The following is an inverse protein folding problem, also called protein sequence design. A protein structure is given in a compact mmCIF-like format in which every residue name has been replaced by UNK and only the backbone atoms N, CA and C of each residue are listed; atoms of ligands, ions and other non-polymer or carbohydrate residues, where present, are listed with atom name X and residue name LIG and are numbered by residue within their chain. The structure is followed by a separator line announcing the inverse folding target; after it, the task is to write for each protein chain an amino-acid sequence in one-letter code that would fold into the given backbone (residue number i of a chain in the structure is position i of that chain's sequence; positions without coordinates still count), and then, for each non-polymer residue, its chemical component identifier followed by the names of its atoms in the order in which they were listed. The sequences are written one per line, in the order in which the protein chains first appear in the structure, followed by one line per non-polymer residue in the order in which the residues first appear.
data_IF_596653381308
#
_entry.id   IF_596653381308
#
_cell.length_a   1.000
_cell.length_b   1.000
_cell.length_c   1.000
_cell.angle_alpha   90.00
_cell.angle_beta   90.00
_cell.angle_gamma   90.00
#
_symmetry.space_group_name_H-M   'P 1'
#
loop_
_entity.id
_entity.type
_entity.pdbx_description
1 polymer ?
#
# COMPACT_ATOMS: atom_id res chain seq x y z
N UNK A 1 76.25 9.93 42.67
CA UNK A 1 75.92 10.36 43.94
C UNK A 1 74.14 10.22 44.14
N UNK A 2 73.63 9.78 45.09
CA UNK A 2 72.22 9.84 46.15
C UNK A 2 71.36 10.12 45.31
N UNK A 3 70.48 8.90 45.00
CA UNK A 3 69.29 8.66 46.57
C UNK A 3 68.12 9.64 46.29
N UNK A 4 67.04 9.50 46.26
CA UNK A 4 65.93 8.62 46.54
C UNK A 4 64.37 9.47 46.53
N UNK A 5 63.48 8.81 46.54
CA UNK A 5 62.37 9.29 47.01
C UNK A 5 61.13 8.04 46.34
N UNK A 6 61.05 6.76 46.61
CA UNK A 6 59.43 6.31 46.65
C UNK A 6 58.27 6.80 46.68
N UNK A 7 57.10 6.74 46.40
CA UNK A 7 56.07 6.46 47.08
C UNK A 7 55.02 5.54 46.40
N UNK A 8 54.67 4.81 47.25
CA UNK A 8 53.58 4.12 47.67
C UNK A 8 51.87 4.53 47.01
N UNK A 9 51.22 3.88 46.64
CA UNK A 9 50.17 3.59 46.22
C UNK A 9 49.53 2.87 45.41
N UNK A 10 48.70 1.40 45.89
CA UNK A 10 48.02 1.49 46.70
C UNK A 10 47.01 0.71 46.03
N UNK A 11 46.64 -0.47 45.63
CA UNK A 11 45.75 -0.55 44.93
C UNK A 11 44.08 -0.17 45.49
N UNK A 12 43.47 -0.30 44.40
CA UNK A 12 41.59 -0.06 44.29
C UNK A 12 41.21 -0.87 43.96
N UNK A 13 40.24 -1.30 44.46
CA UNK A 13 39.76 -2.74 44.48
C UNK A 13 38.48 -2.60 43.29
N UNK A 14 38.10 -4.13 42.83
CA UNK A 14 37.72 -4.44 41.58
C UNK A 14 35.88 -4.28 42.72
N UNK A 15 35.64 -3.28 42.57
CA UNK A 15 33.90 -2.77 43.00
C UNK A 15 32.93 -2.91 42.13
N UNK A 16 31.95 -3.87 41.79
CA UNK A 16 30.81 -3.78 41.84
C UNK A 16 30.35 -3.37 40.53
N UNK A 17 30.05 -4.14 39.75
CA UNK A 17 28.72 -3.64 38.76
C UNK A 17 27.68 -3.49 39.12
N UNK A 18 27.51 -2.02 38.94
CA UNK A 18 26.02 -1.24 39.15
C UNK A 18 25.68 -1.45 37.95
N UNK A 19 24.60 -2.38 38.45
CA UNK A 19 23.50 -2.69 36.59
C UNK A 19 22.58 -1.21 37.06
N UNK A 20 23.02 -0.68 36.78
CA UNK A 20 21.75 0.16 36.40
C UNK A 20 20.94 0.07 35.15
N UNK A 21 19.48 -0.51 35.82
CA UNK A 21 18.70 -0.16 34.59
C UNK A 21 17.87 0.68 34.20
N UNK A 22 18.30 1.34 33.69
CA UNK A 22 17.05 2.07 32.69
C UNK A 22 16.27 1.97 31.88
N UNK A 23 15.16 2.11 32.73
CA UNK A 23 13.38 1.66 32.50
C UNK A 23 13.29 2.82 31.50
N UNK A 24 13.67 2.26 29.97
CA UNK A 24 12.71 2.22 29.11
C UNK A 24 11.47 2.73 29.30
N UNK A 25 11.29 4.06 29.29
CA UNK A 25 10.19 4.71 28.95
C UNK A 25 9.43 3.79 27.67
N UNK A 26 8.26 3.57 27.99
CA UNK A 26 7.45 2.99 26.77
C UNK A 26 7.17 4.48 25.65
N UNK A 27 7.80 4.48 24.70
CA UNK A 27 7.48 5.05 23.16
C UNK A 27 5.95 4.56 23.29
N UNK A 28 5.20 5.75 23.64
CA UNK A 28 4.41 5.99 22.76
C UNK A 28 4.07 5.79 21.57
N UNK A 29 4.17 4.88 20.44
CA UNK A 29 3.85 4.98 19.23
C UNK A 29 2.32 5.21 19.03
N UNK A 30 2.46 6.86 18.43
CA UNK A 30 1.73 6.97 17.70
C UNK A 30 1.26 6.01 16.52
N UNK A 31 0.74 4.91 16.64
CA UNK A 31 0.30 4.34 15.60
C UNK A 31 -0.67 5.61 15.20
N UNK A 32 -0.36 5.68 14.10
CA UNK A 32 -1.69 6.43 13.02
C UNK A 32 -2.58 5.20 13.01
N UNK A 33 -3.80 5.66 13.37
CA UNK A 33 -4.84 4.50 13.26
C UNK A 33 -5.45 5.07 11.45
N UNK A 34 -4.57 4.46 10.93
CA UNK A 34 -4.99 3.93 9.74
C UNK A 34 -6.66 2.87 9.76
N UNK A 35 -7.53 3.79 10.20
CA UNK A 35 -8.73 2.98 9.74
C UNK A 35 -8.52 2.45 8.84
N UNK A 36 -8.98 0.91 8.89
CA UNK A 36 -9.13 -0.01 7.59
C UNK A 36 -10.21 0.77 7.20
N UNK A 37 -10.38 1.62 6.43
CA UNK A 37 -11.70 2.02 5.57
C UNK A 37 -12.26 0.65 5.39
N UNK A 38 -13.84 0.32 5.70
CA UNK A 38 -13.95 -1.09 4.89
C UNK A 38 -14.02 -0.54 3.05
N UNK A 39 -13.73 -1.73 3.12
CA UNK A 39 -13.45 -2.14 1.57
C UNK A 39 -14.40 -1.73 0.67
N UNK A 40 -14.64 -0.90 -0.41
CA UNK A 40 -16.15 -1.04 -1.30
C UNK A 40 -16.76 -2.53 -1.73
N UNK A 41 -17.84 -2.44 -1.51
CA UNK A 41 -18.12 -3.91 -2.33
C UNK A 41 -18.35 -3.88 -3.82
N UNK A 42 -18.50 -4.93 -4.85
CA UNK A 42 -18.54 -4.59 -6.15
C UNK A 42 -20.18 -3.85 -6.82
N UNK A 43 -21.13 -4.01 -5.05
CA UNK A 43 -22.48 -2.61 -5.45
C UNK A 43 -22.33 -1.47 -5.33
N UNK A 44 -21.23 -0.84 -4.57
CA UNK A 44 -20.65 0.61 -4.60
C UNK A 44 -20.40 1.12 -5.66
N UNK A 45 -20.77 2.38 -5.92
CA UNK A 45 -20.57 3.01 -7.38
C UNK A 45 -19.19 3.55 -7.69
N UNK A 46 -18.67 2.76 -8.33
CA UNK A 46 -17.41 2.31 -9.48
C UNK A 46 -17.05 2.74 -10.71
N UNK A 47 -15.99 2.65 -11.82
CA UNK A 47 -15.76 2.21 -12.63
C UNK A 47 -14.96 1.22 -12.95
N UNK A 48 -15.30 0.37 -13.83
CA UNK A 48 -14.36 -0.60 -14.22
C UNK A 48 -13.34 -0.04 -15.16
N UNK A 49 -12.15 -0.24 -14.57
CA UNK A 49 -10.86 0.35 -14.98
C UNK A 49 -10.75 -0.61 -16.48
N UNK A 50 -10.39 -1.89 -15.81
CA UNK A 50 -10.30 -3.55 -16.91
C UNK A 50 -10.77 -4.37 -16.30
N UNK A 51 -10.51 -5.99 -16.68
CA UNK A 51 -10.74 -6.83 -16.82
C UNK A 51 -9.80 -7.80 -17.22
N UNK A 52 -9.80 -8.97 -16.93
CA UNK A 52 -8.72 -9.96 -17.20
C UNK A 52 -9.21 -11.32 -17.30
N UNK A 53 -9.53 -12.19 -18.23
CA UNK A 53 -9.80 -13.23 -18.07
C UNK A 53 -8.48 -14.57 -17.55
N UNK A 54 -8.30 -14.89 -16.25
CA UNK A 54 -7.44 -15.88 -16.12
C UNK A 54 -7.72 -17.41 -16.35
N UNK A 55 -6.50 -17.72 -16.98
CA UNK A 55 -5.88 -19.22 -17.74
C UNK A 55 -6.99 -19.94 -16.73
N UNK A 56 -7.68 -21.12 -17.34
CA UNK A 56 -8.21 -21.85 -16.38
C UNK A 56 -7.56 -23.24 -15.44
N UNK A 57 -6.18 -23.10 -16.15
CA UNK A 57 -4.99 -23.74 -15.15
C UNK A 57 -4.01 -23.01 -14.75
N UNK A 58 -4.13 -21.77 -14.17
CA UNK A 58 -3.46 -21.02 -13.49
C UNK A 58 -3.97 -21.11 -12.09
N UNK A 59 -2.64 -21.12 -11.22
CA UNK A 59 -3.01 -20.84 -9.86
C UNK A 59 -3.08 -19.30 -9.59
N UNK A 60 -4.56 -19.22 -9.01
CA UNK A 60 -5.00 -17.95 -8.95
C UNK A 60 -3.97 -17.24 -7.75
N UNK A 61 -3.88 -18.19 -6.34
CA UNK A 61 -2.79 -17.62 -5.59
C UNK A 61 -1.18 -16.84 -5.68
N UNK A 62 -0.73 -17.25 -6.70
CA UNK A 62 0.40 -17.48 -7.49
C UNK A 62 0.35 -16.05 -8.46
N UNK A 63 -1.03 -16.07 -8.82
CA UNK A 63 -1.05 -15.10 -9.92
C UNK A 63 -1.67 -13.40 -8.94
N UNK A 64 -2.52 -13.51 -8.06
CA UNK A 64 -2.54 -12.27 -7.40
C UNK A 64 -1.64 -11.88 -6.30
N UNK A 65 -0.65 -12.74 -5.90
CA UNK A 65 0.41 -12.15 -5.34
C UNK A 65 1.26 -11.81 -6.16
N UNK A 66 1.35 -12.34 -7.45
CA UNK A 66 3.03 -11.53 -8.59
C UNK A 66 2.10 -10.03 -8.94
N UNK A 67 0.80 -9.92 -8.78
CA UNK A 67 0.18 -8.62 -9.31
C UNK A 67 0.28 -7.83 -7.88
N UNK A 68 0.21 -8.31 -6.97
CA UNK A 68 -0.07 -7.53 -5.73
C UNK A 68 1.89 -6.63 -5.72
N UNK A 69 2.07 -8.14 -5.69
CA UNK A 69 4.02 -7.28 -5.69
C UNK A 69 4.84 -6.44 -6.92
N UNK A 70 3.95 -6.33 -7.94
CA UNK A 70 4.11 -5.70 -8.98
C UNK A 70 3.53 -4.26 -8.76
N UNK A 71 2.21 -4.48 -8.18
CA UNK A 71 1.77 -2.84 -7.26
C UNK A 71 2.52 -2.09 -6.07
N UNK A 72 2.29 -3.17 -5.36
CA UNK A 72 3.66 -3.12 -4.14
C UNK A 72 4.76 -1.92 -4.51
N UNK A 73 5.61 -2.59 -5.71
CA UNK A 73 7.13 -1.94 -6.36
C UNK A 73 6.20 -0.51 -6.84
N UNK A 74 5.07 -0.19 -7.14
CA UNK A 74 4.92 0.87 -8.33
C UNK A 74 5.50 2.46 -7.21
N UNK A 75 5.64 1.99 -6.25
CA UNK A 75 6.51 3.10 -5.67
C UNK A 75 8.11 3.32 -5.15
N UNK A 76 8.59 1.61 -5.14
CA UNK A 76 9.88 1.35 -4.95
C UNK A 76 10.75 0.86 -5.77
N UNK A 77 9.99 0.66 -7.68
CA UNK A 77 10.49 0.57 -8.50
C UNK A 77 11.86 2.11 -8.79
N UNK A 78 12.88 2.30 -9.08
CA UNK A 78 13.74 3.21 -9.03
C UNK A 78 13.41 3.84 -11.02
N UNK A 79 12.00 3.67 -11.63
CA UNK A 79 11.77 3.99 -12.45
C UNK A 79 11.04 5.54 -12.23
N UNK A 80 10.69 5.92 -11.26
CA UNK A 80 10.01 7.36 -10.53
C UNK A 80 9.23 7.75 -11.48
N UNK A 81 8.13 6.57 -11.61
CA UNK A 81 6.66 6.83 -11.98
C UNK A 81 6.19 8.17 -11.05
N UNK A 82 5.94 9.34 -11.91
CA UNK A 82 5.93 10.48 -11.76
C UNK A 82 4.35 10.59 -11.11
N UNK A 83 4.26 10.42 -9.86
CA UNK A 83 2.62 9.83 -9.08
C UNK A 83 2.78 11.14 -8.56
N UNK A 84 1.86 12.18 -8.53
CA UNK A 84 1.17 13.13 -8.33
C UNK A 84 1.09 13.56 -6.79
N UNK A 85 -0.27 11.59 -6.49
CA UNK A 85 -0.49 11.25 -5.18
C UNK A 85 0.68 9.86 -4.46
N UNK A 86 1.06 10.00 -3.14
CA UNK A 86 1.63 8.94 -2.47
C UNK A 86 0.58 7.68 -2.64
N UNK A 87 0.97 6.31 -2.70
CA UNK A 87 0.16 5.60 -2.99
C UNK A 87 0.34 4.70 -1.70
N UNK A 88 -0.77 4.21 -1.23
CA UNK A 88 -0.42 3.18 -0.32
C UNK A 88 -1.34 1.84 -0.91
N UNK A 89 -0.65 0.60 -0.53
CA UNK A 89 -0.92 -0.85 -1.23
C UNK A 89 -1.41 -1.20 0.32
N UNK A 90 -2.22 -2.17 0.13
CA UNK A 90 -2.53 -3.47 0.95
C UNK A 90 -3.00 -4.60 0.29
N UNK A 91 -3.07 -5.48 1.17
CA UNK A 91 -3.44 -7.27 0.69
C UNK A 91 -5.26 -7.05 1.28
N UNK A 92 -5.99 -7.61 0.35
CA UNK A 92 -7.36 -7.82 0.93
C UNK A 92 -7.35 -9.52 1.34
N UNK A 93 -8.35 -9.45 2.46
CA UNK A 93 -8.33 -11.04 2.95
C UNK A 93 -8.94 -11.92 2.00
N UNK A 94 -9.27 -11.42 1.30
CA UNK A 94 -10.46 -12.24 0.57
C UNK A 94 -9.48 -13.11 -0.65
N UNK A 95 -8.57 -12.19 -1.21
CA UNK A 95 -7.14 -12.78 -2.28
C UNK A 95 -7.35 -11.63 -2.94
N UNK A 96 -7.95 -9.91 -3.01
CA UNK A 96 -7.49 -9.67 -3.63
C UNK A 96 -6.29 -8.26 -2.78
N UNK A 97 -6.19 -6.79 -4.25
CA UNK A 97 -5.56 -5.96 -3.39
C UNK A 97 -5.86 -4.40 -3.57
N UNK A 98 -6.29 -3.67 -2.57
CA UNK A 98 -6.33 -2.11 -2.69
C UNK A 98 -5.17 -1.14 -2.58
N UNK A 99 -5.39 -0.42 -4.01
CA UNK A 99 -4.61 0.68 -3.93
C UNK A 99 -5.10 1.99 -3.74
N UNK A 100 -4.88 2.82 -2.84
CA UNK A 100 -4.94 4.23 -2.11
C UNK A 100 -3.96 5.18 -2.72
N UNK A 101 -4.84 6.22 -3.77
CA UNK A 101 -3.92 7.42 -4.15
C UNK A 101 -4.38 8.19 -2.59
N UNK A 102 -3.33 8.70 -1.57
CA UNK A 102 -3.45 9.46 -0.55
C UNK A 102 -3.35 11.08 -0.87
N UNK A 103 -3.88 11.88 -0.36
CA UNK A 103 -4.47 13.20 -0.49
C UNK A 103 -4.60 13.84 0.96
N UNK A 104 -4.09 14.61 1.21
CA UNK A 104 -4.38 15.45 2.64
C UNK A 104 -5.81 15.63 2.82
N UNK A 105 -6.35 15.10 3.68
CA UNK A 105 -7.41 15.47 4.20
C UNK A 105 -7.59 17.00 5.48
N UNK A 106 -8.73 17.44 5.32
CA UNK A 106 -8.76 18.67 6.11
C UNK A 106 -8.74 18.39 7.61
N UNK A 107 -8.74 17.42 7.91
CA UNK A 107 -8.41 17.06 9.33
C UNK A 107 -7.07 17.04 9.45
N UNK A 108 -5.99 17.68 8.69
CA UNK A 108 -4.33 17.28 8.77
C UNK A 108 -4.04 15.79 8.48
N UNK A 109 -4.46 14.84 8.28
CA UNK A 109 -4.39 13.48 8.15
C UNK A 109 -3.92 13.52 6.45
N UNK A 110 -3.84 12.05 6.07
CA UNK A 110 -4.36 11.39 4.94
C UNK A 110 -5.01 10.56 4.54
N UNK A 111 -5.99 10.51 3.72
CA UNK A 111 -7.05 10.03 3.50
C UNK A 111 -7.01 9.73 1.92
N UNK A 112 -7.73 8.58 1.18
CA UNK A 112 -7.90 7.94 -0.05
C UNK A 112 -8.38 8.94 -1.04
N UNK A 113 -8.21 9.58 -1.74
CA UNK A 113 -8.59 10.56 -2.57
C UNK A 113 -9.56 9.72 -3.99
N UNK A 114 -8.46 8.49 -4.04
CA UNK A 114 -8.82 7.34 -5.25
C UNK A 114 -8.71 5.88 -4.91
N UNK A 115 -9.54 5.13 -4.60
CA UNK A 115 -9.53 3.35 -4.51
C UNK A 115 -9.20 2.79 -5.33
N UNK A 116 -8.17 2.02 -5.81
CA UNK A 116 -8.31 1.30 -6.99
C UNK A 116 -8.26 -0.04 -6.49
N UNK A 117 -9.39 -0.88 -6.38
CA UNK A 117 -9.51 -2.37 -6.35
C UNK A 117 -9.09 -3.40 -7.57
N UNK A 118 -7.98 -4.64 -7.35
CA UNK A 118 -7.94 -5.81 -7.78
C UNK A 118 -8.69 -7.23 -7.44
N UNK A 119 -9.68 -7.49 -7.34
CA UNK A 119 -9.96 -8.65 -7.09
C UNK A 119 -10.50 -10.15 -8.14
N UNK A 120 -10.54 -11.28 -7.96
CA UNK A 120 -10.92 -12.40 -9.00
C UNK A 120 -11.96 -13.06 -8.55
N UNK A 121 -13.45 -12.57 -9.27
CA UNK A 121 -14.10 -13.37 -9.42
C UNK A 121 -14.92 -14.53 -10.02
N UNK A 122 -15.83 -15.33 -10.05
CA UNK A 122 -16.21 -16.21 -10.84
C UNK A 122 -17.30 -15.62 -11.90
N UNK A 123 -17.18 -15.81 -12.88
CA UNK A 123 -18.32 -15.45 -13.78
C UNK A 123 -18.91 -16.71 -14.86
N UNK A 124 -20.10 -16.57 -14.81
CA UNK A 124 -20.80 -18.15 -15.56
C UNK A 124 -20.52 -17.25 -16.89
N UNK A 125 -20.11 -18.67 -17.67
CA UNK A 125 -19.58 -18.54 -19.17
C UNK A 125 -17.86 -18.34 -19.52
N UNK A 126 -17.57 -17.36 -18.35
CA UNK A 126 -16.14 -17.15 -18.70
C UNK A 126 -15.02 -17.53 -17.65
N UNK A 127 -15.29 -18.15 -16.21
CA UNK A 127 -14.74 -18.99 -15.52
C UNK A 127 -14.19 -17.83 -14.52
N UNK A 128 -12.73 -17.92 -14.01
CA UNK A 128 -12.26 -16.87 -13.24
C UNK A 128 -11.52 -15.79 -13.61
N UNK A 129 -11.97 -13.97 -13.80
CA UNK A 129 -11.80 -12.88 -14.33
C UNK A 129 -11.31 -11.87 -12.87
N UNK A 130 -10.14 -11.17 -13.40
CA UNK A 130 -9.67 -10.04 -12.38
C UNK A 130 -10.79 -9.02 -12.81
N UNK A 131 -11.40 -8.60 -11.99
CA UNK A 131 -11.90 -7.08 -12.15
C UNK A 131 -10.61 -6.18 -11.12
N UNK A 132 -10.24 -5.05 -12.07
CA UNK A 132 -9.73 -3.95 -11.68
C UNK A 132 -10.60 -3.12 -11.15
N UNK A 133 -11.19 -1.77 -10.35
CA UNK A 133 -12.18 -1.09 -10.43
C UNK A 133 -11.52 0.17 -9.43
N UNK A 134 -12.15 1.26 -9.93
CA UNK A 134 -11.61 2.38 -9.24
C UNK A 134 -13.28 3.17 -8.57
N UNK A 135 -13.21 3.50 -7.10
CA UNK A 135 -14.08 3.85 -6.34
C UNK A 135 -13.73 5.37 -6.22
N UNK A 136 -14.49 5.99 -5.54
CA UNK A 136 -14.19 7.88 -5.00
C UNK A 136 -13.38 7.51 -3.57
N UNK A 137 -12.83 7.55 -3.08
CA UNK A 137 -12.30 7.84 -1.56
C UNK A 137 -12.79 9.11 -0.94
N UNK A 138 -12.64 8.79 0.47
CA UNK A 138 -13.24 9.53 1.26
C UNK A 138 -12.75 11.46 1.25
N UNK A 139 -11.63 11.27 0.11
CA UNK A 139 -10.73 12.94 0.39
C UNK A 139 -10.72 13.05 -1.45
N UNK A 140 -11.17 12.35 -2.28
CA UNK A 140 -11.54 12.96 -3.69
C UNK A 140 -11.50 14.16 -3.64
N UNK A 141 -12.58 15.10 -2.65
CA UNK A 141 -12.61 16.37 -3.11
C UNK A 141 -12.30 16.81 -1.77
N UNK A 142 -11.04 16.55 -1.15
CA UNK A 142 -10.60 17.55 -0.03
C UNK A 142 -10.24 18.90 -0.28
N UNK A 143 -10.94 19.87 0.32
CA UNK A 143 -10.92 21.15 -0.02
C UNK A 143 -11.58 21.64 -1.22
N UNK A 144 -12.70 21.04 -1.39
CA UNK A 144 -13.27 21.25 -2.74
C UNK A 144 -15.10 21.20 -2.63
N UNK A 145 -15.44 21.90 -3.00
CA UNK A 145 -17.42 21.14 -2.96
C UNK A 145 -17.57 20.56 -4.41
N UNK A 146 -18.01 19.62 -4.29
CA UNK A 146 -18.22 19.08 -5.68
C UNK A 146 -19.45 19.53 -6.27
N UNK A 147 -19.63 20.43 -7.44
CA UNK A 147 -21.08 21.52 -7.35
C UNK A 147 -21.41 20.69 -8.91
N UNK A 148 -21.27 19.31 -9.22
CA UNK A 148 -21.63 18.52 -10.35
C UNK A 148 -23.14 18.07 -9.91
N UNK A 149 -23.56 17.01 -11.03
CA UNK A 149 -24.56 16.24 -10.77
C UNK A 149 -23.70 15.12 -10.23
N UNK A 150 -24.84 14.45 -9.24
CA UNK A 150 -24.29 12.97 -8.69
C UNK A 150 -23.35 12.04 -9.39
N UNK A 151 -23.98 12.16 -10.78
CA UNK A 151 -24.07 10.79 -11.40
C UNK A 151 -22.46 11.07 -11.87
N UNK A 152 -22.24 12.43 -12.05
CA UNK A 152 -20.69 12.36 -12.95
C UNK A 152 -20.03 12.72 -11.80
N UNK A 153 -20.04 12.26 -10.70
CA UNK A 153 -19.09 12.41 -9.53
C UNK A 153 -17.88 11.67 -9.86
N UNK A 154 -18.27 10.64 -9.91
CA UNK A 154 -16.98 9.46 -10.18
C UNK A 154 -16.48 9.60 -11.72
N UNK A 155 -16.85 10.11 -12.79
CA UNK A 155 -16.11 10.86 -13.98
C UNK A 155 -15.39 11.93 -13.77
N UNK A 156 -15.74 12.81 -12.71
CA UNK A 156 -14.86 14.04 -12.40
C UNK A 156 -13.77 13.35 -11.46
N UNK A 157 -13.86 12.44 -10.51
CA UNK A 157 -12.86 11.89 -9.85
C UNK A 157 -11.33 11.24 -10.50
N UNK A 158 -12.32 10.53 -11.89
CA UNK A 158 -10.73 9.55 -12.54
C UNK A 158 -10.18 10.52 -13.24
N UNK A 159 -11.28 11.67 -14.07
CA UNK A 159 -10.35 12.96 -14.57
C UNK A 159 -9.22 13.95 -13.64
N UNK A 160 -9.47 14.14 -12.40
CA UNK A 160 -8.81 14.98 -11.66
C UNK A 160 -7.65 13.68 -11.58
N UNK A 161 -7.67 12.47 -11.85
CA UNK A 161 -6.40 11.65 -10.94
C UNK A 161 -5.68 11.01 -11.88
N UNK A 162 -4.55 12.13 -13.00
CA UNK A 162 -3.64 11.47 -14.09
C UNK A 162 -3.09 10.01 -13.68
N UNK A 163 -2.97 9.70 -12.16
CA UNK A 163 -1.86 9.01 -11.48
C UNK A 163 -2.80 7.44 -12.32
N UNK A 164 -3.74 7.26 -12.03
CA UNK A 164 -5.02 6.21 -12.42
C UNK A 164 -4.54 5.69 -14.00
N UNK A 165 -4.14 6.32 -14.62
CA UNK A 165 -3.91 6.27 -16.23
C UNK A 165 -2.59 5.62 -16.30
N UNK A 166 -1.35 6.43 -15.18
CA UNK A 166 -0.40 5.98 -14.98
C UNK A 166 0.11 4.23 -14.62
N UNK A 167 -1.06 4.19 -13.84
CA UNK A 167 -0.89 2.70 -12.85
C UNK A 167 -1.43 1.86 -13.71
N UNK A 168 -2.45 2.23 -14.43
CA UNK A 168 -3.48 1.26 -15.70
C UNK A 168 -2.48 1.04 -16.88
N UNK A 169 -1.58 2.02 -17.21
CA UNK A 169 -0.39 1.49 -18.15
C UNK A 169 0.74 0.79 -17.67
N UNK A 170 1.01 0.06 -16.68
CA UNK A 170 1.54 -0.61 -16.62
C UNK A 170 0.90 -1.90 -15.81
N UNK A 171 -0.43 -1.87 -15.78
CA UNK A 171 -1.28 -3.28 -14.95
C UNK A 171 -1.51 -4.14 -16.38
N UNK A 172 -1.42 -3.84 -17.43
CA UNK A 172 -1.74 -4.65 -18.48
C UNK A 172 0.00 -5.60 -18.70
N UNK A 173 0.56 -4.98 -18.79
CA UNK A 173 1.74 -5.84 -19.16
C UNK A 173 2.20 -6.88 -17.65
N UNK A 174 2.09 -6.18 -16.17
CA UNK A 174 2.09 -6.89 -14.83
C UNK A 174 1.17 -8.31 -15.42
N UNK A 175 -0.31 -8.16 -15.57
CA UNK A 175 -1.41 -9.10 -15.60
C UNK A 175 -0.32 -9.79 -16.60
N UNK A 176 -0.28 -9.72 -17.91
CA UNK A 176 0.56 -10.81 -18.41
C UNK A 176 1.67 -11.78 -18.10
N UNK A 177 2.35 -10.93 -17.42
CA UNK A 177 3.51 -11.71 -16.63
C UNK A 177 3.19 -12.66 -15.47
N UNK A 178 2.23 -12.10 -14.90
CA UNK A 178 1.64 -12.83 -13.56
C UNK A 178 0.90 -14.11 -14.26
N UNK A 179 0.25 -13.84 -15.19
CA UNK A 179 -0.75 -14.92 -15.78
C UNK A 179 0.15 -16.39 -16.29
N UNK A 180 1.34 -15.58 -17.37
CA UNK A 180 2.88 -16.54 -17.40
C UNK A 180 3.05 -17.16 -16.45
N UNK A 181 3.52 -16.69 -15.21
CA UNK A 181 3.84 -16.75 -14.15
C UNK A 181 3.19 -18.07 -13.32
N UNK A 182 1.93 -17.74 -13.09
CA UNK A 182 0.90 -19.20 -12.73
C UNK A 182 0.31 -19.94 -12.97
N UNK A 183 0.86 -19.76 -14.31
CA UNK A 183 0.57 -21.19 -15.64
C UNK A 183 1.96 -21.97 -15.24
N UNK A 184 2.71 -21.52 -15.00
CA UNK A 184 4.23 -22.67 -14.60
C UNK A 184 3.99 -23.25 -12.96
N UNK A 185 3.19 -22.80 -12.01
CA UNK A 185 3.19 -23.03 -10.89
C UNK A 185 2.03 -24.38 -10.50
N UNK A 186 0.97 -24.36 -11.75
CA UNK A 186 0.12 -25.18 -11.81
C UNK A 186 0.23 -26.32 -12.10
#
# INVERSE_FOLDING_TARGET
MLASSASRQAARPFGAARAASRAAAPRRARAARCSAAAVPSADSPHIQLATAKIPAAADEGAFMTSIYQHVATLNQNGRNLPFVLPLKVDRLGDGGFSLGLLRRAGDGGFASAVDIIGCVESVEGAGRVLFLRMFEGPAAFAGRAYNGKPEDRLEAVIQAHPDVDTIMGTMVPAIRMAAAFAMTKA
#
